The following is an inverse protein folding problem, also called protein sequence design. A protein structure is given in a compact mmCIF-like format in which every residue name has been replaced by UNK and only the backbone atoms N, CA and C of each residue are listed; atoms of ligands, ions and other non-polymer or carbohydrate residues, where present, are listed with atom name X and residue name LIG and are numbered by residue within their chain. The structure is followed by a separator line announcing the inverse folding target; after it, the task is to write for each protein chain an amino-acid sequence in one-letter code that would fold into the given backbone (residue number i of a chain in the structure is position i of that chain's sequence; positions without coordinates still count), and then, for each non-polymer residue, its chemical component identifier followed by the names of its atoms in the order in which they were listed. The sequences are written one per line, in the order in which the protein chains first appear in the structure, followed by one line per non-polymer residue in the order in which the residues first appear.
data_IF_239260734200
#
_entry.id   IF_239260734200
#
_cell.length_a   1.000
_cell.length_b   1.000
_cell.length_c   1.000
_cell.angle_alpha   90.00
_cell.angle_beta   90.00
_cell.angle_gamma   90.00
#
_symmetry.space_group_name_H-M   'P 1'
#
loop_
_entity.id
_entity.type
_entity.pdbx_description
1 polymer ?
#
# COMPACT_ATOMS: atom_id res chain seq x y z
N UNK A 1 23.49 30.19 54.16
CA UNK A 1 22.48 29.58 53.69
C UNK A 1 21.29 30.01 53.16
N UNK A 2 20.53 30.53 53.62
CA UNK A 2 19.11 31.19 52.72
C UNK A 2 19.07 31.74 51.60
N UNK A 3 20.23 32.44 51.05
CA UNK A 3 19.87 33.23 50.32
C UNK A 3 21.09 31.95 48.80
N UNK A 4 21.45 31.31 49.43
CA UNK A 4 22.30 29.72 48.68
C UNK A 4 20.84 29.17 47.91
N UNK A 5 20.19 28.57 48.90
CA UNK A 5 18.74 27.74 48.72
C UNK A 5 17.99 28.56 47.89
N UNK A 6 18.01 29.46 48.06
CA UNK A 6 17.02 30.50 47.23
C UNK A 6 17.49 30.29 45.61
N UNK A 7 18.56 30.61 45.28
CA UNK A 7 19.41 30.57 44.24
C UNK A 7 18.97 29.23 43.80
N UNK A 8 19.18 28.17 44.22
CA UNK A 8 19.29 26.56 43.42
C UNK A 8 18.20 26.28 43.55
N UNK A 9 17.09 26.85 44.22
CA UNK A 9 15.59 26.75 43.72
C UNK A 9 14.77 27.44 42.89
N UNK A 10 15.79 28.49 42.50
CA UNK A 10 15.17 29.43 41.57
C UNK A 10 15.91 28.86 40.18
N UNK A 11 17.43 28.57 40.11
CA UNK A 11 17.83 27.35 39.32
C UNK A 11 17.52 26.22 38.95
N UNK A 12 16.76 25.69 39.62
CA UNK A 12 15.86 24.41 39.56
C UNK A 12 14.60 24.45 38.54
N UNK A 13 13.81 25.80 39.11
CA UNK A 13 12.87 26.13 38.66
C UNK A 13 12.39 26.46 37.14
N UNK A 14 13.77 26.85 36.98
CA UNK A 14 14.40 28.00 35.56
C UNK A 14 14.30 26.63 34.72
N UNK A 15 15.44 25.84 35.32
CA UNK A 15 15.67 24.25 34.63
C UNK A 15 13.99 23.32 34.48
N UNK A 16 13.51 23.53 35.24
CA UNK A 16 12.15 22.78 34.98
C UNK A 16 10.96 23.46 33.99
N UNK A 17 11.33 24.52 34.17
CA UNK A 17 10.76 25.74 33.23
C UNK A 17 10.97 25.63 32.01
N UNK A 18 12.31 25.18 31.23
CA UNK A 18 12.83 24.73 29.88
C UNK A 18 12.98 23.57 29.30
N UNK A 19 12.14 23.00 29.98
CA UNK A 19 11.72 21.59 30.07
C UNK A 19 9.77 21.81 29.27
N UNK A 20 9.37 23.00 28.93
CA UNK A 20 8.66 23.15 27.70
C UNK A 20 8.84 21.95 26.94
N UNK A 21 8.15 20.93 26.90
CA UNK A 21 7.86 20.13 25.46
C UNK A 21 7.55 20.60 24.55
N UNK A 22 8.73 20.64 23.39
CA UNK A 22 8.04 21.30 22.36
C UNK A 22 6.22 20.74 22.04
N UNK A 23 5.08 21.34 21.55
CA UNK A 23 4.30 21.16 21.20
C UNK A 23 4.11 19.96 20.07
N UNK A 24 4.09 18.71 20.01
CA UNK A 24 3.87 17.53 19.15
C UNK A 24 3.53 18.10 17.73
N UNK A 25 4.27 17.73 16.67
CA UNK A 25 3.77 18.69 15.23
C UNK A 25 2.44 17.95 14.65
N UNK A 26 1.83 19.01 14.73
CA UNK A 26 0.26 18.38 13.98
C UNK A 26 0.00 17.69 12.52
N UNK A 27 0.03 16.56 12.30
CA UNK A 27 0.13 15.85 10.93
C UNK A 27 -1.13 15.82 10.87
N UNK A 28 -1.56 16.08 9.24
CA UNK A 28 -3.01 15.99 8.76
C UNK A 28 -3.45 14.94 7.54
N UNK A 29 -1.54 14.33 6.55
CA UNK A 29 -1.63 13.22 6.17
C UNK A 29 -0.54 12.88 6.90
N UNK A 30 -1.06 11.34 6.91
CA UNK A 30 0.79 10.24 6.58
C UNK A 30 0.59 9.41 5.27
N UNK A 31 1.84 9.99 4.49
CA UNK A 31 1.27 9.05 3.32
C UNK A 31 2.58 7.84 3.41
N UNK A 32 2.35 6.60 2.83
CA UNK A 32 3.46 5.32 3.63
C UNK A 32 3.23 4.54 1.94
N UNK A 33 4.31 4.91 1.22
CA UNK A 33 4.58 4.45 -0.05
C UNK A 33 5.73 2.54 0.79
N UNK A 34 5.52 2.00 -0.34
CA UNK A 34 6.47 0.69 0.60
C UNK A 34 7.79 0.52 0.11
N UNK A 35 8.20 1.14 -0.59
CA UNK A 35 9.67 1.08 -1.30
C UNK A 35 10.12 2.22 -2.55
N UNK A 36 11.04 2.79 -2.55
CA UNK A 36 11.68 3.62 -3.30
C UNK A 36 12.67 3.07 -4.63
N UNK A 37 13.03 3.55 -5.81
CA UNK A 37 14.05 2.67 -6.44
C UNK A 37 15.05 3.89 -6.96
N UNK A 38 15.81 4.22 -5.52
CA UNK A 38 17.39 4.79 -5.50
C UNK A 38 16.87 5.94 -4.35
N UNK A 39 17.42 7.32 -5.24
CA UNK A 39 16.83 8.74 -4.25
C UNK A 39 15.83 8.86 -4.07
N UNK A 40 15.56 9.82 -2.92
CA UNK A 40 13.88 9.88 -2.95
C UNK A 40 12.94 11.08 -3.78
N UNK A 41 14.33 11.61 -4.94
CA UNK A 41 13.98 12.34 -6.34
C UNK A 41 14.95 12.70 -6.84
N UNK A 42 14.41 13.46 -8.19
CA UNK A 42 14.85 13.36 -9.44
C UNK A 42 15.49 12.10 -10.81
N UNK A 43 15.83 10.88 -9.80
CA UNK A 43 15.67 9.66 -10.49
C UNK A 43 14.39 8.96 -11.03
N UNK A 44 14.62 7.14 -11.64
CA UNK A 44 13.51 6.66 -12.06
C UNK A 44 12.60 6.50 -10.63
N UNK A 45 11.07 7.04 -10.43
CA UNK A 45 10.30 6.75 -9.62
C UNK A 45 10.14 5.45 -9.36
N UNK A 46 10.45 5.29 -7.93
CA UNK A 46 9.67 4.22 -7.36
C UNK A 46 7.98 4.76 -6.44
N UNK A 47 7.55 4.13 -5.28
CA UNK A 47 6.19 4.70 -5.09
C UNK A 47 6.16 5.77 -4.39
N UNK A 48 7.38 6.06 -3.82
CA UNK A 48 7.58 7.40 -2.90
C UNK A 48 7.97 8.69 -3.58
N UNK A 49 8.57 8.58 -4.83
CA UNK A 49 9.18 10.27 -5.55
C UNK A 49 8.54 11.01 -5.80
N UNK A 50 7.14 10.63 -6.25
CA UNK A 50 6.27 12.01 -6.99
C UNK A 50 5.83 11.94 -5.71
N UNK A 51 5.42 11.70 -4.58
CA UNK A 51 4.91 11.97 -3.20
C UNK A 51 5.83 13.30 -2.22
N UNK A 52 7.11 12.61 -2.00
CA UNK A 52 8.20 13.31 -1.39
C UNK A 52 8.65 14.30 -1.89
N UNK A 53 8.68 14.74 -3.82
CA UNK A 53 8.73 16.18 -4.60
C UNK A 53 7.81 16.94 -4.50
N UNK A 54 6.58 16.40 -4.37
CA UNK A 54 5.37 17.41 -4.22
C UNK A 54 5.17 17.80 -2.77
N UNK A 55 5.03 17.06 -1.74
CA UNK A 55 4.46 17.22 -0.30
C UNK A 55 5.93 17.73 1.12
N UNK A 56 7.11 16.59 0.67
CA UNK A 56 8.23 16.65 1.42
C UNK A 56 9.48 17.17 1.38
N UNK A 57 9.60 17.00 0.12
CA UNK A 57 10.81 17.77 -0.30
C UNK A 57 11.29 19.25 0.57
N UNK A 58 12.20 19.72 0.72
CA UNK A 58 12.63 20.86 1.12
C UNK A 58 12.43 20.58 2.94
N UNK A 59 11.28 19.87 3.25
CA UNK A 59 10.93 19.26 4.57
C UNK A 59 11.76 19.08 5.24
N UNK A 60 11.18 18.85 6.78
CA UNK A 60 12.47 17.98 7.96
C UNK A 60 12.18 16.39 8.25
N UNK A 61 13.44 16.31 7.85
CA UNK A 61 13.72 14.32 8.60
C UNK A 61 13.78 13.95 10.01
N UNK A 62 13.44 12.86 10.19
CA UNK A 62 13.25 12.46 11.57
C UNK A 62 13.55 10.96 11.60
N UNK A 63 14.77 10.32 12.47
CA UNK A 63 14.97 9.05 12.58
C UNK A 63 13.71 9.03 13.57
N UNK A 64 12.32 7.83 13.08
CA UNK A 64 11.40 7.13 14.09
C UNK A 64 12.43 6.06 14.33
N UNK A 65 12.34 5.73 15.77
CA UNK A 65 12.88 3.85 16.17
C UNK A 65 12.36 2.89 15.93
N UNK A 66 12.25 2.21 14.97
CA UNK A 66 11.90 1.22 15.18
C UNK A 66 10.84 1.36 13.43
N UNK A 67 11.56 2.38 12.79
CA UNK A 67 11.38 2.85 10.74
C UNK A 67 12.03 2.29 10.25
N UNK A 68 12.57 1.57 8.96
CA UNK A 68 14.07 1.55 8.01
C UNK A 68 14.58 2.76 7.54
N UNK A 69 13.55 3.70 7.57
CA UNK A 69 13.21 5.02 6.30
C UNK A 69 13.17 5.98 7.41
N UNK A 70 13.16 7.05 7.11
CA UNK A 70 13.21 8.50 8.17
C UNK A 70 11.73 8.85 7.79
N UNK A 71 11.23 9.21 9.16
CA UNK A 71 9.96 10.09 8.35
C UNK A 71 9.66 12.04 8.26
N UNK A 72 9.76 12.19 6.74
CA UNK A 72 10.13 13.01 6.35
C UNK A 72 8.87 14.16 6.84
N UNK A 73 8.55 15.37 6.84
CA UNK A 73 7.26 16.37 7.62
C UNK A 73 7.41 17.68 7.05
N UNK A 74 6.63 18.16 6.05
CA UNK A 74 6.40 19.23 5.96
C UNK A 74 5.07 19.94 5.51
N UNK A 75 4.72 21.12 6.16
CA UNK A 75 3.23 21.64 6.75
C UNK A 75 2.21 20.64 6.79
N UNK A 76 2.46 19.75 7.91
CA UNK A 76 1.87 19.04 7.90
C UNK A 76 1.30 17.77 7.60
N UNK A 77 1.95 17.78 6.21
CA UNK A 77 2.03 15.98 5.68
C UNK A 77 3.12 15.38 6.15
N UNK A 78 3.12 14.05 6.46
CA UNK A 78 4.34 13.55 6.37
C UNK A 78 4.23 12.23 5.94
N UNK A 79 5.57 11.68 5.56
CA UNK A 79 5.62 10.38 4.42
C UNK A 79 7.02 9.57 4.91
N UNK A 80 6.79 8.45 4.88
CA UNK A 80 7.59 7.33 5.34
C UNK A 80 7.93 6.60 4.24
N UNK A 81 8.67 5.82 4.31
CA UNK A 81 9.03 4.71 3.44
C UNK A 81 8.95 3.44 3.94
N UNK A 82 7.90 2.50 4.14
CA UNK A 82 7.47 1.47 5.43
C UNK A 82 8.08 0.43 5.07
N UNK A 83 8.50 -0.09 3.84
CA UNK A 83 9.51 -1.32 3.76
C UNK A 83 8.56 -2.38 3.20
N UNK A 84 8.49 -3.24 2.35
CA UNK A 84 7.99 -4.09 1.69
C UNK A 84 7.13 -5.02 2.90
N UNK A 85 5.80 -5.85 3.02
CA UNK A 85 5.33 -7.05 3.83
C UNK A 85 5.12 -6.64 5.16
N UNK A 86 4.14 -7.38 5.15
CA UNK A 86 3.43 -7.00 6.65
C UNK A 86 4.04 -6.45 8.05
N UNK A 87 5.05 -6.99 8.12
CA UNK A 87 5.87 -6.90 9.54
C UNK A 87 6.56 -5.88 9.34
N UNK A 88 7.06 -4.94 8.16
CA UNK A 88 7.79 -3.77 7.72
C UNK A 88 6.59 -2.83 7.86
N UNK A 89 5.39 -3.16 7.26
CA UNK A 89 4.80 -1.94 7.36
C UNK A 89 3.80 -1.78 8.67
N UNK A 90 3.19 -2.95 9.32
CA UNK A 90 3.18 -2.90 10.49
C UNK A 90 4.07 -2.23 11.50
N UNK A 91 5.05 -2.42 11.69
CA UNK A 91 5.84 -1.88 12.37
C UNK A 91 6.20 -0.62 12.32
N UNK A 92 6.53 -0.10 11.04
CA UNK A 92 6.71 1.08 10.68
C UNK A 92 5.50 2.02 11.35
N UNK A 93 4.32 1.81 10.92
CA UNK A 93 3.35 2.46 10.78
C UNK A 93 2.98 2.60 12.85
N UNK A 94 3.39 1.66 13.07
CA UNK A 94 3.00 1.57 14.73
C UNK A 94 4.17 2.18 15.08
N UNK A 95 5.25 2.87 14.85
CA UNK A 95 6.17 3.41 15.78
C UNK A 95 5.70 5.10 15.21
N UNK A 96 5.53 5.20 14.11
CA UNK A 96 5.53 6.28 13.80
C UNK A 96 4.16 7.16 14.55
N UNK A 97 2.92 6.06 14.75
CA UNK A 97 1.63 6.78 15.26
C UNK A 97 2.14 6.89 17.06
N UNK A 98 2.96 6.45 17.26
CA UNK A 98 3.39 6.38 18.69
C UNK A 98 4.35 7.41 18.97
N UNK A 99 4.63 7.47 18.38
CA UNK A 99 6.21 8.64 18.72
C UNK A 99 5.30 10.26 19.33
N UNK A 100 5.58 10.38 20.13
CA UNK A 100 5.44 11.34 20.82
C UNK A 100 5.41 13.15 20.24
N UNK A 101 6.39 12.81 19.73
CA UNK A 101 6.91 14.22 18.58
C UNK A 101 5.77 14.64 17.81
N UNK A 102 4.95 14.01 17.74
CA UNK A 102 3.90 14.04 16.14
C UNK A 102 2.40 14.16 17.12
N UNK A 103 1.32 14.80 16.60
CA UNK A 103 0.09 14.86 16.60
C UNK A 103 -0.65 14.11 15.61
N UNK A 104 -1.06 12.80 15.12
CA UNK A 104 -2.22 12.29 14.27
C UNK A 104 -3.38 12.38 14.49
N UNK A 105 -4.25 13.11 16.03
CA UNK A 105 -4.93 13.06 16.46
C UNK A 105 -6.65 13.36 15.17
N UNK A 106 -5.88 14.01 14.13
CA UNK A 106 -6.70 14.47 13.22
C UNK A 106 -6.47 13.89 11.69
N UNK A 107 -4.98 13.15 11.70
CA UNK A 107 -4.73 12.77 10.43
C UNK A 107 -4.98 11.89 9.52
N UNK A 108 -5.21 12.19 8.35
CA UNK A 108 -5.61 10.99 7.37
C UNK A 108 -4.65 10.23 7.02
N UNK A 109 -4.37 8.61 7.55
CA UNK A 109 -3.72 7.65 6.59
C UNK A 109 -3.79 6.92 5.80
N UNK A 110 -2.95 7.40 4.41
CA UNK A 110 -2.63 6.99 3.38
C UNK A 110 -1.56 6.07 2.85
N UNK A 111 -2.51 4.46 2.46
CA UNK A 111 -1.31 3.51 2.09
C UNK A 111 -1.43 3.67 0.51
N UNK A 112 -0.23 4.37 -0.08
CA UNK A 112 -0.44 4.24 -1.30
C UNK A 112 0.82 3.07 -1.98
N UNK A 113 1.31 2.51 -3.47
CA UNK A 113 2.20 2.06 -3.83
C UNK A 113 1.13 0.76 -4.99
N UNK A 114 1.98 0.51 -5.41
CA UNK A 114 1.99 -1.03 -6.48
C UNK A 114 0.96 -2.21 -6.04
N UNK A 115 0.46 -2.81 -6.96
CA UNK A 115 -0.09 -4.40 -6.55
C UNK A 115 -0.31 -4.81 -8.07
N UNK A 116 -0.71 -5.99 -8.02
CA UNK A 116 -1.35 -7.14 -9.35
C UNK A 116 -2.84 -6.77 -8.97
N UNK A 117 -3.24 -6.75 -10.43
CA UNK A 117 -4.51 -6.94 -10.63
C UNK A 117 -5.61 -8.24 -10.66
N UNK A 118 -6.43 -8.87 -10.22
CA UNK A 118 -7.05 -9.44 -10.50
C UNK A 118 -7.75 -9.23 -12.71
N UNK A 119 -7.50 -10.37 -12.89
CA UNK A 119 -7.37 -10.83 -14.13
C UNK A 119 -8.98 -10.20 -14.08
N UNK A 120 -9.65 -10.01 -15.86
CA UNK A 120 -10.75 -9.61 -15.65
C UNK A 120 -11.65 -8.41 -15.22
N UNK A 121 -10.81 -8.60 -13.72
CA UNK A 121 -11.31 -6.39 -13.67
C UNK A 121 -10.64 -5.59 -13.72
N UNK A 122 -8.95 -5.89 -13.32
CA UNK A 122 -8.33 -4.68 -13.52
C UNK A 122 -7.08 -4.81 -14.75
N UNK A 123 -6.77 -3.62 -15.10
CA UNK A 123 -5.66 -3.92 -16.12
C UNK A 123 -4.46 -3.03 -15.63
N UNK A 124 -3.51 -3.12 -16.30
CA UNK A 124 -1.86 -2.30 -15.71
C UNK A 124 -2.31 -1.07 -16.28
N UNK A 125 -2.15 -0.05 -15.12
CA UNK A 125 -2.18 1.16 -14.77
C UNK A 125 -3.85 1.35 -14.25
N UNK A 126 -4.63 0.94 -14.37
CA UNK A 126 -5.83 1.02 -13.74
C UNK A 126 -5.36 1.83 -12.26
N UNK A 127 -6.13 2.57 -11.45
CA UNK A 127 -6.14 3.02 -9.88
C UNK A 127 -6.97 2.72 -9.02
N UNK A 128 -6.89 2.10 -7.67
CA UNK A 128 -7.61 1.57 -6.95
C UNK A 128 -8.11 1.96 -5.93
N UNK A 129 -9.22 2.70 -5.06
CA UNK A 129 -9.61 3.16 -4.04
C UNK A 129 -10.32 2.00 -3.53
N UNK A 130 -9.53 1.23 -2.17
CA UNK A 130 -9.54 -0.06 -1.89
C UNK A 130 -10.88 0.61 -0.31
N UNK A 131 -12.08 -0.72 -0.95
CA UNK A 131 -13.08 -0.89 0.60
C UNK A 131 -12.52 -1.59 1.65
N UNK A 132 -11.83 -2.70 1.58
CA UNK A 132 -11.88 -4.00 2.39
C UNK A 132 -10.58 -4.47 2.05
N UNK A 133 -9.90 -5.20 3.10
CA UNK A 133 -8.25 -5.77 3.06
C UNK A 133 -8.46 -6.92 3.75
N UNK A 134 -8.29 -8.01 3.34
CA UNK A 134 -7.92 -9.44 3.42
C UNK A 134 -6.91 -9.87 3.06
N UNK A 135 -6.18 -10.83 4.56
CA UNK A 135 -5.09 -11.26 4.65
C UNK A 135 -5.45 -12.84 4.16
N UNK A 136 -4.06 -13.28 2.65
CA UNK A 136 -3.74 -14.07 2.33
C UNK A 136 -3.36 -15.51 2.79
N UNK A 137 -2.73 -15.08 4.19
CA UNK A 137 -1.69 -16.11 4.51
C UNK A 137 -2.66 -16.44 6.22
N UNK A 138 -3.09 -15.85 6.61
CA UNK A 138 -3.71 -16.09 7.94
C UNK A 138 -4.59 -16.49 7.59
N UNK A 139 -4.62 -18.09 7.99
CA UNK A 139 -5.55 -18.90 7.87
C UNK A 139 -4.82 -20.27 7.80
N UNK A 140 -6.21 -21.46 7.11
CA UNK A 140 -5.46 -22.62 7.49
C UNK A 140 -5.35 -23.19 5.94
N UNK A 141 -3.74 -23.24 5.27
CA UNK A 141 -3.63 -23.66 3.98
C UNK A 141 -3.47 -25.12 4.31
N UNK A 142 -4.04 -25.75 3.09
CA UNK A 142 -3.40 -27.43 2.77
C UNK A 142 -2.18 -27.17 1.44
N UNK A 143 -0.87 -27.74 1.54
CA UNK A 143 -0.25 -28.26 0.69
C UNK A 143 -1.05 -28.68 -0.92
N UNK A 144 -0.88 -27.95 -1.55
CA UNK A 144 -1.95 -28.77 -3.16
C UNK A 144 -1.52 -30.43 -3.49
N UNK A 145 0.29 -30.34 -3.27
CA UNK A 145 1.16 -31.17 -3.70
C UNK A 145 0.97 -32.73 -2.68
N UNK A 146 0.11 -32.72 -1.01
CA UNK A 146 -0.37 -33.27 -0.68
C UNK A 146 -1.84 -34.05 -0.49
N UNK A 147 -2.58 -33.42 -1.59
CA UNK A 147 -3.99 -33.75 -1.72
C UNK A 147 -4.20 -34.96 -2.78
N UNK A 148 -5.27 -35.39 -2.23
CA UNK A 148 -5.50 -36.89 -2.55
C UNK A 148 -6.80 -36.86 -3.61
N UNK A 149 -7.49 -35.85 -3.66
CA UNK A 149 -8.66 -35.65 -4.44
C UNK A 149 -8.13 -33.91 -5.22
N UNK A 150 -9.17 -33.53 -6.02
CA UNK A 150 -9.59 -32.20 -6.26
C UNK A 150 -9.83 -31.92 -6.22
N UNK A 151 -9.85 -30.42 -5.15
CA UNK A 151 -10.68 -29.53 -4.22
C UNK A 151 -10.78 -28.18 -4.89
N UNK A 152 -11.75 -27.54 -4.60
CA UNK A 152 -11.74 -26.22 -5.11
C UNK A 152 -10.64 -24.97 -4.44
N UNK A 153 -10.16 -25.26 -3.40
CA UNK A 153 -9.94 -24.52 -2.65
C UNK A 153 -8.67 -25.28 -1.82
N UNK A 154 -7.52 -24.70 -1.34
CA UNK A 154 -6.72 -25.20 -0.74
C UNK A 154 -6.44 -24.19 0.59
N UNK A 155 -7.43 -23.14 0.79
CA UNK A 155 -7.71 -22.23 1.88
C UNK A 155 -8.72 -22.87 2.57
N UNK A 156 -9.27 -22.53 3.99
CA UNK A 156 -9.56 -22.98 5.12
C UNK A 156 -10.22 -22.02 5.84
N UNK A 157 -11.57 -21.37 5.91
CA UNK A 157 -11.75 -20.32 6.93
C UNK A 157 -11.97 -20.80 8.33
N UNK A 158 -11.28 -20.03 9.46
CA UNK A 158 -11.36 -20.11 10.49
C UNK A 158 -12.13 -19.00 11.04
N UNK A 159 -12.92 -18.76 11.68
CA UNK A 159 -13.78 -17.70 12.41
C UNK A 159 -12.65 -17.58 13.76
N UNK A 160 -11.34 -18.06 14.35
CA UNK A 160 -10.50 -17.64 15.28
C UNK A 160 -9.39 -16.57 14.21
N UNK A 161 -9.74 -16.75 13.36
CA UNK A 161 -8.31 -15.42 12.82
C UNK A 161 -9.54 -14.06 12.19
N UNK A 162 -10.59 -14.23 12.22
CA UNK A 162 -11.57 -13.40 12.07
C UNK A 162 -11.21 -11.78 12.25
N UNK A 163 -10.79 -11.49 13.61
CA UNK A 163 -10.16 -9.89 14.39
C UNK A 163 -9.24 -9.61 13.18
N UNK A 164 -8.25 -10.07 12.69
CA UNK A 164 -6.87 -10.13 11.35
C UNK A 164 -7.50 -10.27 10.31
N UNK A 165 -7.75 -11.39 10.00
CA UNK A 165 -7.84 -11.56 8.52
C UNK A 165 -8.57 -10.66 7.48
N UNK A 166 -9.19 -10.20 7.78
CA UNK A 166 -10.19 -9.45 6.98
C UNK A 166 -10.45 -7.60 7.64
N UNK A 167 -10.52 -6.59 7.01
CA UNK A 167 -10.97 -5.33 7.86
C UNK A 167 -11.76 -4.81 6.82
N UNK A 168 -13.08 -4.14 6.68
CA UNK A 168 -14.20 -3.69 6.52
C UNK A 168 -13.35 -2.08 6.54
N UNK A 169 -13.55 -1.17 5.42
CA UNK A 169 -12.79 0.41 5.58
C UNK A 169 -14.16 1.35 5.94
N UNK A 170 -13.55 2.58 6.19
CA UNK A 170 -14.92 3.80 6.48
C UNK A 170 -15.54 3.53 4.97
N UNK A 171 -16.85 2.83 4.79
CA UNK A 171 -17.48 2.67 3.50
C UNK A 171 -18.10 4.31 3.19
N UNK A 172 -17.99 4.92 3.91
CA UNK A 172 -18.59 6.97 4.01
C UNK A 172 -16.94 7.43 3.31
N UNK A 173 -16.22 7.14 4.05
CA UNK A 173 -15.05 8.01 3.33
C UNK A 173 -14.63 7.10 2.29
N UNK A 174 -14.47 5.65 1.82
CA UNK A 174 -14.24 5.06 0.66
C UNK A 174 -14.93 5.73 -0.73
N UNK A 175 -16.78 5.95 -0.23
CA UNK A 175 -17.42 6.79 -1.10
C UNK A 175 -17.02 8.08 -1.60
N UNK A 176 -16.55 8.88 -0.72
CA UNK A 176 -16.02 10.31 -0.51
C UNK A 176 -14.67 10.21 -1.26
N UNK A 177 -13.83 9.36 -1.20
CA UNK A 177 -12.65 9.37 -2.16
C UNK A 177 -12.71 8.90 -3.40
N UNK A 178 -13.50 7.78 -3.62
CA UNK A 178 -14.17 7.50 -4.92
C UNK A 178 -14.59 8.67 -5.55
N UNK A 179 -15.53 9.12 -5.22
CA UNK A 179 -16.35 10.40 -6.28
C UNK A 179 -15.96 11.46 -6.02
N UNK A 180 -14.83 11.68 -5.64
CA UNK A 180 -13.56 12.84 -6.08
C UNK A 180 -12.81 12.52 -7.33
N UNK A 181 -12.06 11.47 -6.76
CA UNK A 181 -11.14 10.83 -8.16
C UNK A 181 -11.74 9.86 -9.21
N UNK A 182 -12.66 9.41 -9.22
CA UNK A 182 -13.30 8.42 -10.08
C UNK A 182 -13.29 9.34 -12.12
N UNK A 183 -13.25 10.24 -11.66
CA UNK A 183 -12.77 10.86 -13.13
C UNK A 183 -12.05 11.53 -13.40
N UNK A 184 -10.57 11.19 -12.32
CA UNK A 184 -9.36 12.06 -13.14
C UNK A 184 -9.46 11.09 -13.95
N UNK A 185 -8.36 11.86 -15.27
CA UNK A 185 -7.81 11.08 -16.39
C UNK A 185 -6.55 10.68 -16.28
N UNK A 186 -6.30 9.58 -16.13
CA UNK A 186 -4.91 8.82 -15.93
C UNK A 186 -4.30 8.02 -17.68
N UNK A 187 -3.13 8.01 -17.23
CA UNK A 187 -2.07 7.72 -18.56
C UNK A 187 -1.92 5.92 -18.95
N UNK A 188 -2.19 5.65 -20.19
CA UNK A 188 -1.79 4.37 -20.79
C UNK A 188 -0.68 4.75 -21.83
N UNK A 189 0.12 3.55 -22.06
CA UNK A 189 1.34 3.61 -23.02
C UNK A 189 0.84 2.42 -24.43
N UNK A 190 1.13 2.84 -25.63
CA UNK A 190 0.82 2.37 -26.76
C UNK A 190 1.57 0.79 -26.23
N UNK A 191 2.42 0.55 -25.70
CA UNK A 191 3.51 -0.65 -25.43
C UNK A 191 2.56 -1.25 -24.54
N UNK A 192 2.08 -0.15 -23.37
CA UNK A 192 1.02 -1.15 -22.36
C UNK A 192 -0.29 -1.90 -22.68
N UNK A 193 -0.74 -1.04 -24.04
CA UNK A 193 -1.58 -1.99 -24.33
C UNK A 193 -1.59 -3.20 -25.34
N UNK A 194 -0.54 -2.92 -26.31
CA UNK A 194 0.50 -4.15 -26.96
C UNK A 194 0.41 -5.24 -26.25
N UNK A 195 0.80 -4.81 -25.19
CA UNK A 195 1.55 -5.95 -24.22
C UNK A 195 0.50 -6.82 -22.99
N UNK A 196 -1.00 -5.79 -22.50
CA UNK A 196 -2.32 -6.75 -22.31
C UNK A 196 -2.74 -7.44 -23.28
N UNK A 197 -2.98 -6.88 -24.68
CA UNK A 197 -3.68 -7.56 -25.49
C UNK A 197 -2.70 -8.63 -26.27
N UNK A 198 -1.36 -8.62 -26.06
CA UNK A 198 -0.27 -9.90 -26.63
C UNK A 198 -0.68 -11.03 -25.06
N UNK A 199 -1.00 -10.33 -24.02
CA UNK A 199 -0.64 -11.29 -22.58
C UNK A 199 -2.00 -12.19 -22.45
N UNK A 200 -3.20 -11.22 -23.05
CA UNK A 200 -4.53 -12.10 -22.70
C UNK A 200 -5.37 -12.21 -23.96
N UNK A 201 -4.96 -12.39 -25.37
CA UNK A 201 -5.02 -12.59 -26.57
C UNK A 201 -6.45 -11.82 -27.37
N UNK A 202 -6.67 -10.42 -27.00
CA UNK A 202 -6.82 -9.42 -27.28
C UNK A 202 -8.42 -9.48 -26.46
N UNK A 203 -8.47 -10.40 -25.12
CA UNK A 203 -9.54 -10.30 -24.80
C UNK A 203 -10.48 -8.58 -23.96
N UNK A 204 -11.69 -8.14 -24.01
CA UNK A 204 -12.28 -7.10 -24.36
C UNK A 204 -11.94 -6.38 -22.89
N UNK A 205 -11.81 -7.21 -21.83
CA UNK A 205 -11.45 -6.83 -20.71
C UNK A 205 -9.72 -5.90 -20.38
N UNK A 206 -8.99 -6.69 -21.37
CA UNK A 206 -7.55 -6.20 -21.02
C UNK A 206 -7.11 -5.21 -22.18
N UNK A 207 -7.96 -5.17 -23.15
CA UNK A 207 -7.52 -3.62 -24.11
C UNK A 207 -8.26 -2.74 -23.87
N UNK A 208 -8.79 -2.23 -22.89
CA UNK A 208 -9.59 -0.80 -22.45
C UNK A 208 -8.77 -0.33 -22.10
N UNK A 209 -9.27 1.23 -21.81
CA UNK A 209 -8.00 2.28 -21.34
C UNK A 209 -7.98 1.56 -19.62
N UNK A 210 -6.56 2.56 -19.00
CA UNK A 210 -6.85 2.01 -17.48
C UNK A 210 -7.87 3.49 -16.51
N UNK A 211 -8.68 3.04 -15.77
CA UNK A 211 -9.14 4.26 -14.86
C UNK A 211 -9.43 3.84 -13.26
N UNK A 212 -10.03 4.77 -12.88
CA UNK A 212 -9.93 4.66 -11.22
C UNK A 212 -11.09 3.56 -10.88
N UNK A 213 -11.23 2.81 -10.47
CA UNK A 213 -11.72 1.67 -9.93
C UNK A 213 -12.14 1.56 -8.12
N UNK A 214 -13.01 0.95 -7.88
CA UNK A 214 -13.23 0.40 -6.54
C UNK A 214 -12.53 -0.85 -6.04
N UNK A 215 -12.79 -1.73 -5.09
CA UNK A 215 -12.39 -3.53 -5.04
C UNK A 215 -12.00 -3.51 -3.38
N UNK A 216 -11.75 -4.94 -3.43
CA UNK A 216 -11.15 -5.21 -2.38
C UNK A 216 -9.60 -5.83 -2.71
N UNK A 217 -8.50 -5.31 -1.55
CA UNK A 217 -7.34 -5.95 -1.69
C UNK A 217 -7.27 -7.57 -1.06
N UNK A 218 -6.52 -8.03 -1.26
CA UNK A 218 -5.70 -9.46 -0.85
C UNK A 218 -4.48 -9.19 -0.44
N UNK A 219 -3.99 -8.86 0.92
CA UNK A 219 -2.13 -8.73 1.40
C UNK A 219 -2.16 -10.32 1.97
N UNK A 220 -0.67 -10.15 1.10
CA UNK A 220 0.02 -11.61 1.46
C UNK A 220 1.49 -11.42 1.33
N UNK A 221 2.66 -11.81 2.40
CA UNK A 221 3.99 -11.72 2.36
C UNK A 221 4.79 -12.75 1.47
N UNK A 222 3.71 -13.86 0.98
CA UNK A 222 4.16 -14.55 -0.39
C UNK A 222 3.18 -13.77 -1.43
N UNK A 223 4.52 -13.33 -2.25
CA UNK A 223 4.19 -12.88 -3.54
C UNK A 223 3.67 -14.38 -4.35
N UNK A 224 2.08 -14.50 -4.26
CA UNK A 224 2.22 -15.25 -5.06
C UNK A 224 1.12 -15.48 -6.59
N UNK A 225 1.12 -15.85 -7.43
CA UNK A 225 0.59 -16.03 -8.61
C UNK A 225 0.14 -16.80 -9.22
N UNK A 226 -0.81 -16.79 -9.95
CA UNK A 226 -1.43 -17.89 -10.89
C UNK A 226 -2.84 -18.43 -10.23
N UNK A 227 -3.94 -19.39 -11.33
CA UNK A 227 -5.00 -19.36 -11.25
C UNK A 227 -5.57 -19.56 -10.06
N UNK A 228 -4.87 -20.60 -9.45
CA UNK A 228 -5.24 -21.08 -8.11
C UNK A 228 -5.33 -20.34 -6.64
N UNK A 229 -4.35 -19.31 -6.87
CA UNK A 229 -4.32 -17.97 -6.04
C UNK A 229 -5.37 -17.40 -6.14
N UNK A 230 -5.58 -16.56 -7.15
CA UNK A 230 -6.92 -15.96 -7.84
C UNK A 230 -8.18 -16.35 -7.56
N UNK A 231 -8.58 -17.58 -7.65
CA UNK A 231 -9.38 -18.16 -7.36
C UNK A 231 -9.60 -18.58 -5.62
N UNK A 232 -8.79 -18.60 -5.01
CA UNK A 232 -8.50 -18.47 -3.79
C UNK A 232 -8.62 -17.27 -3.16
N UNK A 233 -8.21 -16.02 -3.67
CA UNK A 233 -8.50 -14.76 -3.31
C UNK A 233 -10.20 -14.00 -3.69
N UNK A 234 -10.86 -14.92 -4.37
CA UNK A 234 -12.27 -14.56 -4.85
C UNK A 234 -12.87 -14.82 -3.74
N UNK A 235 -12.56 -16.45 -3.60
CA UNK A 235 -13.33 -16.80 -2.47
C UNK A 235 -13.26 -16.33 -1.19
N UNK A 236 -11.88 -16.08 -0.53
CA UNK A 236 -11.65 -14.93 0.85
C UNK A 236 -12.55 -13.74 0.52
N UNK A 237 -12.34 -12.69 -0.33
CA UNK A 237 -13.28 -12.02 -0.87
C UNK A 237 -14.68 -12.04 -0.44
N UNK A 238 -15.21 -13.33 -1.23
CA UNK A 238 -16.63 -12.97 -0.26
C UNK A 238 -17.20 -13.78 0.80
N UNK A 239 -16.01 -14.90 0.97
CA UNK A 239 -16.23 -15.40 2.19
C UNK A 239 -16.10 -14.51 3.77
N UNK A 240 -15.68 -13.17 3.64
CA UNK A 240 -15.64 -11.99 4.81
C UNK A 240 -16.68 -11.17 4.09
N UNK A 241 -17.75 -11.27 2.60
CA UNK A 241 -18.96 -10.17 2.54
C UNK A 241 -17.84 -8.81 2.46
N UNK A 242 -16.92 -9.29 1.69
CA UNK A 242 -16.13 -7.52 1.31
C UNK A 242 -17.46 -6.74 0.63
N UNK A 243 -16.87 -5.59 0.97
CA UNK A 243 -18.41 -4.74 -0.24
C UNK A 243 -18.20 -4.52 -1.50
N UNK A 244 -16.80 -4.54 -2.02
CA UNK A 244 -16.99 -4.24 -3.83
C UNK A 244 -15.65 -5.72 -3.64
N UNK A 245 -15.62 -6.30 -5.21
CA UNK A 245 -15.03 -7.41 -5.93
C UNK A 245 -13.81 -7.14 -5.06
N UNK A 246 -13.02 -8.60 -5.13
CA UNK A 246 -11.40 -8.61 -4.92
C UNK A 246 -10.82 -8.19 -6.46
N UNK A 247 -10.20 -7.39 -6.32
CA UNK A 247 -9.26 -6.30 -7.31
C UNK A 247 -7.60 -6.26 -7.60
N UNK A 248 -7.25 -6.56 -6.32
CA UNK A 248 -6.18 -6.79 -6.42
C UNK A 248 -5.03 -7.28 -5.29
N UNK A 249 -3.90 -7.86 -5.25
CA UNK A 249 -2.79 -8.71 -4.06
C UNK A 249 -1.82 -7.35 -4.30
N UNK A 250 -1.57 -7.13 -2.80
CA UNK A 250 -0.22 -6.58 -2.38
C UNK A 250 0.13 -7.53 -0.77
N UNK A 251 1.25 -6.37 -0.30
CA UNK A 251 1.76 -7.35 0.64
C UNK A 251 1.73 -6.37 1.98
N UNK A 252 0.99 -5.51 2.23
CA UNK A 252 0.66 -4.69 3.55
C UNK A 252 -0.42 -4.58 4.09
N UNK A 253 -1.44 -3.93 3.07
CA UNK A 253 -2.70 -3.53 3.53
C UNK A 253 -3.36 -3.85 4.73
N UNK A 254 -3.74 -5.23 4.83
CA UNK A 254 -4.32 -5.84 5.87
C UNK A 254 -3.82 -5.26 7.28
N UNK A 255 -1.92 -5.34 7.59
CA UNK A 255 -1.23 -5.53 8.55
C UNK A 255 -1.37 -3.88 8.90
N UNK A 256 -1.67 -3.38 8.33
CA UNK A 256 -1.73 -1.94 8.76
C UNK A 256 -2.84 -1.37 9.04
N UNK A 257 -3.95 -2.07 8.35
CA UNK A 257 -5.19 -1.96 8.60
C UNK A 257 -5.62 -2.65 10.34
N UNK A 258 -5.36 -3.50 10.04
CA UNK A 258 -5.32 -4.16 11.84
C UNK A 258 -4.53 -3.41 13.04
N UNK A 259 -3.22 -2.73 12.21
CA UNK A 259 -2.68 -2.02 13.81
C UNK A 259 -3.95 -0.64 13.61
N UNK A 260 -4.34 0.17 12.37
CA UNK A 260 -5.26 1.13 12.93
C UNK A 260 -6.54 1.26 13.43
N UNK A 261 -7.44 -0.62 13.49
CA UNK A 261 -8.55 -0.84 13.87
C UNK A 261 -8.11 -1.26 15.61
N UNK A 262 -6.41 -1.45 15.88
CA UNK A 262 -6.33 -1.52 16.86
C UNK A 262 -6.00 -0.30 18.01
N UNK A 263 -5.77 0.69 17.31
CA UNK A 263 -5.75 1.85 17.98
C UNK A 263 -6.27 2.79 17.36
N UNK A 264 -8.26 2.48 17.22
CA UNK A 264 -8.78 3.39 17.00
C UNK A 264 -8.91 4.36 16.16
N UNK A 265 -8.25 4.11 14.55
CA UNK A 265 -7.80 5.36 13.83
C UNK A 265 -8.17 4.27 12.29
N UNK A 266 -9.08 3.19 12.60
CA UNK A 266 -9.33 2.71 11.00
C UNK A 266 -10.53 3.55 10.44
N UNK A 267 -11.15 4.77 10.94
CA UNK A 267 -12.20 5.45 10.23
C UNK A 267 -11.50 6.22 9.55
N UNK A 268 -10.36 6.20 9.61
CA UNK A 268 -9.53 7.39 8.62
C UNK A 268 -8.49 6.75 7.67
N UNK A 269 -8.46 5.97 7.59
CA UNK A 269 -7.86 4.92 6.43
C UNK A 269 -7.57 5.11 4.99
N UNK A 270 -6.93 5.46 4.31
CA UNK A 270 -7.27 5.42 3.06
C UNK A 270 -6.38 4.75 1.91
N UNK A 271 -6.88 3.96 1.15
CA UNK A 271 -5.61 2.69 0.05
C UNK A 271 -6.10 3.49 -0.60
N UNK A 272 -4.71 3.84 -2.06
CA UNK A 272 -4.71 4.29 -3.13
C UNK A 272 -3.32 3.05 -3.88
N UNK A 273 -4.10 2.25 -4.50
CA UNK A 273 -2.92 1.32 -5.20
C UNK A 273 -3.25 1.29 -6.96
N UNK A 274 -2.31 1.26 -7.36
CA UNK A 274 -2.26 1.14 -8.79
C UNK A 274 -1.82 -0.46 -9.21
N UNK A 275 -2.05 -0.71 -10.65
CA UNK A 275 -1.76 -1.76 -11.47
C UNK A 275 -0.84 -1.73 -11.89
N UNK A 276 0.47 -2.39 -11.61
CA UNK A 276 1.59 -2.82 -12.40
C UNK A 276 1.84 -4.16 -13.31
N UNK A 277 1.36 -5.25 -12.45
CA UNK A 277 1.12 -6.46 -13.43
C UNK A 277 -0.68 -7.25 -12.74
N UNK A 278 -0.52 -8.36 -13.18
CA UNK A 278 -1.48 -9.54 -13.11
C UNK A 278 -1.14 -10.50 -11.81
N UNK A 279 -2.28 -11.09 -11.21
CA UNK A 279 -2.55 -12.08 -10.36
C UNK A 279 -2.34 -13.55 -10.70
N UNK A 280 -2.18 -13.81 -12.11
CA UNK A 280 -1.81 -15.03 -13.02
C UNK A 280 -1.13 -14.64 -13.90
N UNK A 281 -0.65 -15.65 -14.61
CA UNK A 281 0.65 -16.00 -15.64
C UNK A 281 -0.19 -15.62 -16.51
N UNK A 282 0.87 -15.03 -17.93
CA UNK A 282 0.53 -14.66 -19.35
C UNK A 282 -0.04 -15.71 -19.66
N UNK A 283 -0.51 -15.78 -20.67
CA UNK A 283 -0.90 -17.22 -21.15
C UNK A 283 0.19 -17.52 -22.45
N UNK A 284 0.45 -18.90 -22.01
CA UNK A 284 1.79 -19.78 -22.36
C UNK A 284 3.02 -20.17 -21.24
N UNK A 285 3.16 -18.94 -20.34
CA UNK A 285 4.18 -19.10 -19.24
C UNK A 285 3.44 -20.34 -18.09
N UNK A 286 4.54 -20.35 -17.89
CA UNK A 286 4.22 -22.08 -16.54
C UNK A 286 4.77 -21.13 -15.53
N UNK A 287 4.27 -21.92 -14.24
CA UNK A 287 4.88 -21.49 -12.98
C UNK A 287 6.12 -22.02 -12.45
N UNK A 288 6.88 -22.67 -13.14
CA UNK A 288 8.59 -23.10 -13.34
C UNK A 288 9.05 -21.83 -14.16
N UNK A 289 8.68 -20.75 -14.49
CA UNK A 289 9.17 -19.61 -15.14
C UNK A 289 9.29 -18.82 -14.26
N UNK A 290 8.78 -18.78 -12.70
CA UNK A 290 9.26 -17.86 -11.73
C UNK A 290 10.66 -18.37 -11.01
N UNK A 291 11.27 -19.26 -11.47
CA UNK A 291 12.40 -20.03 -10.99
C UNK A 291 13.83 -20.34 -11.96
N UNK A 292 12.84 -19.42 -13.48
CA UNK A 292 13.98 -19.25 -14.36
C UNK A 292 14.57 -18.30 -14.06
N UNK A 293 16.18 -18.46 -13.88
CA UNK A 293 16.80 -17.09 -13.56
C UNK A 293 17.04 -16.55 -15.21
N UNK A 294 16.70 -17.11 -16.38
CA UNK A 294 16.53 -16.34 -17.63
C UNK A 294 15.38 -15.32 -17.73
N UNK A 295 14.15 -16.10 -17.06
CA UNK A 295 12.81 -15.52 -16.65
C UNK A 295 12.75 -14.36 -15.98
N UNK A 296 13.72 -13.94 -15.19
CA UNK A 296 14.15 -13.02 -14.06
C UNK A 296 14.83 -11.94 -15.08
N UNK A 297 15.87 -12.66 -15.71
CA UNK A 297 16.89 -12.00 -16.82
C UNK A 297 15.80 -11.44 -18.21
N UNK A 298 14.76 -12.18 -18.07
CA UNK A 298 14.01 -11.98 -19.72
C UNK A 298 12.84 -10.86 -19.05
N UNK A 299 11.82 -11.13 -17.87
CA UNK A 299 11.50 -9.87 -17.31
C UNK A 299 12.50 -8.86 -17.09
N UNK A 300 13.90 -8.80 -16.82
CA UNK A 300 14.81 -7.80 -16.52
C UNK A 300 15.32 -7.19 -17.92
N UNK A 301 15.31 -8.68 -18.86
CA UNK A 301 15.68 -8.13 -20.71
C UNK A 301 14.70 -7.81 -21.42
N UNK A 302 13.29 -8.50 -21.77
CA UNK A 302 12.31 -8.05 -22.15
C UNK A 302 12.03 -6.68 -21.77
N UNK A 303 12.27 -6.59 -20.45
CA UNK A 303 12.04 -5.12 -19.53
C UNK A 303 12.37 -4.58 -19.08
N UNK A 304 13.38 -4.10 -19.96
CA UNK A 304 14.60 -2.74 -19.33
C UNK A 304 13.98 -1.72 -19.64
N UNK A 305 13.38 -1.55 -21.02
CA UNK A 305 12.48 -0.30 -21.17
C UNK A 305 11.09 -0.63 -21.25
N UNK A 306 10.58 -1.76 -21.60
CA UNK A 306 8.95 -1.26 -21.67
C UNK A 306 8.01 -2.13 -20.36
N UNK A 307 8.83 -3.06 -19.93
CA UNK A 307 8.60 -2.60 -18.23
C UNK A 307 8.62 -1.25 -17.10
N UNK A 308 9.65 -0.82 -17.27
CA UNK A 308 10.10 -0.03 -17.10
C UNK A 308 9.02 1.50 -17.38
N UNK A 309 8.61 1.28 -18.71
CA UNK A 309 7.67 2.31 -18.55
C UNK A 309 6.17 2.25 -18.34
N UNK A 310 5.74 0.43 -18.49
CA UNK A 310 4.18 0.41 -17.51
C UNK A 310 4.66 0.93 -16.04
N UNK A 311 5.55 0.26 -15.53
CA UNK A 311 5.73 0.43 -14.09
C UNK A 311 5.98 2.38 -13.90
N UNK A 312 6.48 3.05 -14.68
CA UNK A 312 6.60 4.41 -14.45
C UNK A 312 5.44 4.99 -14.65
N UNK A 313 4.93 4.56 -15.75
CA UNK A 313 3.28 5.23 -15.95
C UNK A 313 1.81 5.15 -14.88
N UNK A 314 2.25 3.44 -14.27
CA UNK A 314 1.62 2.90 -12.90
C UNK A 314 1.71 3.94 -11.84
N UNK A 315 3.04 4.11 -11.18
CA UNK A 315 3.75 5.22 -10.52
C UNK A 315 2.33 6.50 -10.70
N UNK A 316 3.03 6.97 -12.06
CA UNK A 316 2.32 8.52 -12.10
C UNK A 316 1.14 8.73 -12.02
N UNK A 317 0.34 7.64 -12.88
CA UNK A 317 -1.26 7.28 -12.35
C UNK A 317 -1.45 7.31 -10.97
N UNK A 318 -0.52 6.41 -9.79
CA UNK A 318 -1.06 6.52 -8.48
C UNK A 318 -0.74 7.90 -7.81
N UNK A 319 -0.01 8.54 -8.55
CA UNK A 319 0.27 9.82 -7.75
C UNK A 319 -0.83 10.99 -8.23
N UNK A 320 -1.59 10.95 -9.57
CA UNK A 320 -2.43 11.30 -10.21
C UNK A 320 -3.54 11.12 -9.68
N UNK A 321 -3.95 10.57 -9.05
CA UNK A 321 -4.74 9.95 -8.79
C UNK A 321 -4.93 10.51 -6.65
N UNK A 322 -3.75 9.68 -6.68
CA UNK A 322 -3.51 10.23 -4.82
C UNK A 322 -3.40 11.48 -4.28
N UNK A 323 -2.74 12.53 -4.97
CA UNK A 323 -2.46 14.09 -4.50
C UNK A 323 -3.70 14.21 -4.80
N UNK A 324 -4.91 14.46 -5.61
CA UNK A 324 -6.42 15.21 -5.21
C UNK A 324 -6.89 14.46 -4.24
N UNK A 325 -6.38 12.85 -3.27
CA UNK A 325 -6.93 12.85 -2.04
C UNK A 325 -5.83 13.79 -0.98
N UNK A 326 -4.82 13.75 -1.07
CA UNK A 326 -4.06 14.53 -0.57
C UNK A 326 -4.09 16.05 0.10
N UNK A 327 -4.69 16.82 -1.22
CA UNK A 327 -4.71 17.74 -1.01
C UNK A 327 -6.36 18.50 -0.75
N UNK A 328 -7.24 17.44 -0.63
CA UNK A 328 -8.55 17.65 -0.44
C UNK A 328 -8.72 17.83 1.30
#
# INVERSE_FOLDING_TARGET
MKKLLALFTAALLIVCASLALAEPIAIKALILPKFESGEMAGDFPGEAQYYYEAYCDGGESYDVTGCPNPLYVKDGVALCVTGMGKVNSAMTLQAILMDDRFDFSNAYIISTGCAGSAIEYGVMGDVFVITATVDYDLGHHADARELTTDVETTWFHDESYDDASHKVLNQELCDKVYNLVKDVEIETTEKTRAFMAATFENADWAVRDPKVLRGTTVTGDNYWKGQHGHENALLMAETYACPDPYALTEMEDNAMAVVLDRLGMLDRYIIIRDSVNTDVFMNGASPESLWDPNFVDSLASESSVESADIFATAMKNNYTVGHVVVDA
#
